data_IF_357884937256
#
_entry.id   IF_357884937256
#
_cell.length_a   1.000
_cell.length_b   1.000
_cell.length_c   1.000
_cell.angle_alpha   90.00
_cell.angle_beta   90.00
_cell.angle_gamma   90.00
#
_symmetry.space_group_name_H-M   'P 1'
#
loop_
_entity.id
_entity.type
_entity.pdbx_description
1 polymer ?
#
# COMPACT_ATOMS: atom_id res chain seq x y z
N UNK A 1 18.91 3.24 -18.36
CA UNK A 1 18.35 1.81 -18.84
C UNK A 1 17.69 1.35 -19.73
N UNK A 2 16.73 2.16 -20.14
CA UNK A 2 15.90 1.70 -21.09
C UNK A 2 16.43 1.87 -22.75
N UNK A 3 17.34 2.84 -22.93
CA UNK A 3 17.96 2.76 -23.97
C UNK A 3 19.18 1.32 -24.30
N UNK A 4 19.60 0.98 -23.40
CA UNK A 4 20.72 0.00 -23.22
C UNK A 4 19.49 -1.42 -22.88
N UNK A 5 18.35 -1.15 -22.84
CA UNK A 5 17.59 -3.12 -22.76
C UNK A 5 17.36 -2.65 -24.28
N UNK A 6 16.61 -1.82 -24.93
CA UNK A 6 16.40 -1.73 -26.59
C UNK A 6 17.45 -2.24 -27.47
N UNK A 7 18.56 -1.37 -26.89
CA UNK A 7 19.86 -2.43 -28.02
C UNK A 7 20.36 -3.54 -27.87
N UNK A 8 20.36 -4.19 -26.91
CA UNK A 8 20.67 -5.72 -26.55
C UNK A 8 18.83 -6.84 -26.97
N UNK A 9 18.22 -6.20 -27.21
CA UNK A 9 17.26 -7.32 -27.87
C UNK A 9 17.00 -7.07 -29.00
N UNK A 10 17.93 -7.44 -30.01
CA UNK A 10 17.45 -8.04 -31.20
C UNK A 10 17.30 -9.92 -31.33
N UNK A 11 16.39 -10.35 -30.84
CA UNK A 11 15.88 -11.75 -31.26
C UNK A 11 14.69 -12.38 -30.70
N UNK A 12 14.08 -12.31 -31.28
CA UNK A 12 12.78 -13.88 -31.07
C UNK A 12 13.18 -14.83 -30.40
N UNK A 13 12.79 -14.88 -29.55
CA UNK A 13 13.06 -16.54 -28.43
C UNK A 13 14.44 -16.58 -27.56
N UNK A 14 15.14 -15.42 -27.07
CA UNK A 14 15.75 -15.79 -26.08
C UNK A 14 15.37 -15.72 -24.90
N UNK A 15 15.43 -16.68 -24.09
CA UNK A 15 15.29 -16.65 -22.63
C UNK A 15 16.35 -15.95 -22.01
N UNK A 16 15.58 -15.19 -20.34
CA UNK A 16 16.35 -14.18 -20.58
C UNK A 16 16.70 -14.63 -18.85
N UNK A 17 17.70 -15.17 -18.02
CA UNK A 17 17.82 -15.71 -16.76
C UNK A 17 18.20 -13.61 -15.92
N UNK A 18 16.96 -13.78 -15.35
CA UNK A 18 16.89 -12.56 -14.47
C UNK A 18 17.97 -13.22 -12.79
N UNK A 19 18.55 -12.94 -12.56
CA UNK A 19 19.34 -13.02 -11.01
C UNK A 19 18.14 -13.14 -9.77
N UNK A 20 17.54 -13.63 -9.45
CA UNK A 20 16.83 -13.72 -7.94
C UNK A 20 17.18 -12.21 -7.40
N UNK A 21 18.14 -12.09 -6.72
CA UNK A 21 18.98 -11.46 -6.11
C UNK A 21 18.73 -9.85 -6.92
N UNK A 22 18.54 -9.65 -7.96
CA UNK A 22 18.07 -8.59 -8.75
C UNK A 22 16.81 -8.10 -7.99
N UNK A 23 16.16 -8.52 -7.71
CA UNK A 23 14.49 -8.05 -7.32
C UNK A 23 14.48 -7.87 -6.32
N UNK A 24 15.96 -7.64 -5.09
CA UNK A 24 15.94 -7.29 -4.06
C UNK A 24 16.52 -5.97 -3.71
N UNK A 25 17.33 -5.51 -5.37
CA UNK A 25 17.58 -4.34 -5.23
C UNK A 25 16.75 -3.42 -5.64
N UNK A 26 16.17 -2.19 -4.26
CA UNK A 26 15.53 -1.11 -4.70
C UNK A 26 15.74 -0.73 -5.75
N UNK A 27 15.32 -0.25 -7.04
CA UNK A 27 15.02 0.52 -7.73
C UNK A 27 13.95 1.64 -7.26
N UNK A 28 13.72 1.98 -6.37
CA UNK A 28 12.47 3.11 -5.72
C UNK A 28 13.79 4.23 -5.70
N UNK A 29 12.97 5.38 -5.50
CA UNK A 29 13.42 6.75 -5.11
C UNK A 29 13.43 6.83 -3.74
N UNK A 30 14.70 6.05 -2.93
CA UNK A 30 14.90 5.93 -1.57
C UNK A 30 16.30 5.69 -1.38
N UNK A 31 16.87 6.28 0.22
CA UNK A 31 17.62 6.19 0.36
C UNK A 31 18.25 4.38 0.73
N UNK A 32 19.13 4.12 -0.01
CA UNK A 32 20.13 2.70 -0.12
C UNK A 32 20.88 2.58 1.47
N UNK A 33 19.99 2.47 2.39
CA UNK A 33 20.55 2.54 4.11
C UNK A 33 20.27 0.75 4.45
N UNK A 34 21.15 0.56 4.93
CA UNK A 34 21.79 -0.98 5.50
C UNK A 34 20.39 -2.02 5.49
N UNK A 35 19.23 -2.04 5.61
CA UNK A 35 18.03 -2.59 6.08
C UNK A 35 17.46 -3.02 4.94
N UNK A 36 17.99 -3.11 3.82
CA UNK A 36 17.32 -3.74 2.49
C UNK A 36 16.83 -4.98 2.24
N UNK A 37 17.42 -5.92 3.52
CA UNK A 37 17.58 -7.36 3.17
C UNK A 37 15.98 -8.01 2.83
N UNK A 38 15.29 -7.64 4.14
CA UNK A 38 13.77 -7.97 4.36
C UNK A 38 12.55 -7.66 3.24
N UNK A 39 12.98 -6.70 2.52
CA UNK A 39 11.57 -6.46 1.55
C UNK A 39 12.17 -6.20 0.34
N UNK A 40 10.64 -7.38 -0.45
CA UNK A 40 10.35 -6.94 -1.65
C UNK A 40 10.76 -5.20 -2.34
N UNK A 41 10.72 -5.38 -3.82
CA UNK A 41 10.82 -4.26 -4.21
C UNK A 41 9.90 -4.91 -5.50
N UNK A 42 8.96 -3.41 -5.57
CA UNK A 42 8.10 -3.34 -6.70
C UNK A 42 8.67 -1.88 -7.72
N UNK A 43 8.75 -2.32 -8.96
CA UNK A 43 8.50 -1.32 -9.56
C UNK A 43 7.47 -0.54 -10.23
N UNK A 44 7.05 0.81 -10.30
CA UNK A 44 5.96 1.50 -10.07
C UNK A 44 5.52 0.60 -11.62
N UNK A 45 4.17 0.76 -11.56
CA UNK A 45 3.41 0.00 -12.41
C UNK A 45 3.41 -1.73 -12.70
N UNK A 46 4.11 -2.75 -11.39
CA UNK A 46 4.05 -3.93 -11.56
C UNK A 46 2.63 -4.08 -11.04
N UNK A 47 2.32 -5.48 -11.47
CA UNK A 47 1.39 -6.40 -11.01
C UNK A 47 0.99 -7.58 -10.51
N UNK A 48 0.35 -7.37 -9.71
CA UNK A 48 0.21 -8.69 -8.23
C UNK A 48 -0.82 -9.31 -8.58
N UNK A 49 -1.32 -10.20 -8.80
CA UNK A 49 -2.43 -11.24 -8.95
C UNK A 49 -2.60 -11.13 -7.08
N UNK A 50 -4.09 -11.22 -6.72
CA UNK A 50 -4.65 -11.40 -5.31
C UNK A 50 -5.18 -12.37 -4.87
N UNK A 51 -4.55 -13.09 -4.26
CA UNK A 51 -5.12 -14.61 -3.67
C UNK A 51 -6.21 -14.77 -2.88
N UNK A 52 -7.05 -15.17 -2.90
CA UNK A 52 -8.09 -15.19 -1.99
C UNK A 52 -9.54 -14.10 -2.11
N UNK A 53 -10.15 -14.71 -1.25
CA UNK A 53 -11.60 -13.53 -1.40
C UNK A 53 -11.58 -12.29 -0.30
N UNK A 54 -10.54 -12.13 0.25
CA UNK A 54 -10.46 -11.33 1.38
C UNK A 54 -9.00 -10.72 1.41
N UNK A 55 -8.62 -9.34 1.42
CA UNK A 55 -6.85 -9.16 1.09
C UNK A 55 -7.21 -7.95 2.64
N UNK A 56 -5.92 -7.92 3.46
CA UNK A 56 -5.94 -6.97 3.99
C UNK A 56 -5.02 -6.18 3.50
N UNK A 57 -4.98 -5.13 3.55
CA UNK A 57 -3.77 -3.78 3.31
C UNK A 57 -3.48 -3.20 4.53
N UNK A 58 -2.19 -3.04 4.55
CA UNK A 58 -1.61 -2.79 6.27
C UNK A 58 -1.16 -1.35 5.80
N UNK A 59 -0.43 -0.73 6.84
CA UNK A 59 0.94 0.01 7.02
C UNK A 59 1.37 -0.19 8.28
N UNK A 60 2.90 -0.10 8.55
CA UNK A 60 3.46 -0.43 9.78
C UNK A 60 4.53 0.87 9.61
N UNK A 61 4.16 1.77 10.81
CA UNK A 61 5.11 2.76 11.02
C UNK A 61 6.01 2.66 12.39
N UNK A 62 6.92 3.53 12.88
CA UNK A 62 7.61 3.92 14.03
C UNK A 62 8.38 2.61 14.30
N UNK A 63 8.67 1.73 13.65
CA UNK A 63 9.65 0.33 14.45
C UNK A 63 10.93 0.74 14.41
N UNK A 64 11.71 0.65 15.81
CA UNK A 64 12.53 1.12 16.21
C UNK A 64 12.77 2.49 16.96
N UNK A 65 12.10 3.39 16.54
CA UNK A 65 11.31 4.58 17.58
C UNK A 65 10.68 4.56 19.09
N UNK A 66 11.43 5.31 19.82
CA UNK A 66 10.94 5.63 21.11
C UNK A 66 8.97 5.80 20.99
N UNK A 67 8.36 5.04 22.37
CA UNK A 67 6.73 5.68 22.56
C UNK A 67 6.95 7.47 22.28
N UNK A 68 5.94 7.60 21.37
CA UNK A 68 5.83 9.00 20.65
C UNK A 68 4.35 8.96 19.98
N UNK A 69 3.89 10.19 19.97
CA UNK A 69 3.10 11.05 18.89
C UNK A 69 3.21 10.99 17.73
N UNK A 70 2.90 10.09 17.14
CA UNK A 70 3.79 9.74 15.32
C UNK A 70 1.90 9.21 14.78
N UNK A 71 1.53 9.95 14.19
CA UNK A 71 0.07 10.16 13.48
C UNK A 71 -0.26 10.09 12.01
N UNK A 72 -0.25 8.48 11.65
CA UNK A 72 -0.05 8.34 10.52
C UNK A 72 -0.91 7.40 9.63
N UNK A 73 -2.02 7.85 8.49
CA UNK A 73 -3.17 7.16 8.21
C UNK A 73 -3.31 6.29 6.99
N UNK A 74 -3.43 5.32 7.35
CA UNK A 74 -4.24 4.36 6.36
C UNK A 74 -5.60 4.58 5.42
N UNK A 75 -5.54 4.76 4.68
CA UNK A 75 -7.36 4.70 3.11
C UNK A 75 -7.48 4.39 2.52
N UNK A 76 -8.21 3.92 2.26
CA UNK A 76 -8.61 3.25 0.76
C UNK A 76 -10.14 4.02 0.26
N UNK A 77 -9.79 4.28 -1.01
CA UNK A 77 -10.74 4.73 -1.78
C UNK A 77 -11.28 3.64 -2.62
N UNK A 78 -13.17 3.58 -2.65
CA UNK A 78 -13.39 2.95 -3.45
C UNK A 78 -14.31 3.71 -4.50
N UNK A 79 -14.26 3.26 -6.21
CA UNK A 79 -15.01 3.93 -7.33
C UNK A 79 -15.94 2.54 -7.28
N UNK A 80 -17.01 3.41 -7.30
CA UNK A 80 -18.77 2.44 -7.61
C UNK A 80 -18.92 3.57 -8.81
N UNK A 81 -20.14 3.05 -9.36
CA UNK A 81 -20.11 3.40 -10.81
C UNK A 81 -21.43 4.75 -10.85
N UNK A 82 -21.18 5.48 -9.65
CA UNK A 82 -22.04 6.43 -9.71
C UNK A 82 -21.50 7.25 -8.48
N UNK A 83 -20.19 7.21 -7.59
CA UNK A 83 -19.57 7.30 -6.25
C UNK A 83 -18.48 6.74 -6.16
N UNK A 84 -18.11 7.56 -5.06
CA UNK A 84 -16.83 6.99 -4.51
C UNK A 84 -16.36 7.06 -3.31
N UNK A 85 -16.64 6.35 -2.29
CA UNK A 85 -16.62 5.65 -0.80
C UNK A 85 -15.31 5.88 -0.37
N UNK A 86 -15.09 6.12 0.73
CA UNK A 86 -13.77 6.10 1.44
C UNK A 86 -14.05 5.59 3.02
N UNK A 87 -13.12 4.33 3.27
CA UNK A 87 -12.59 3.50 4.61
C UNK A 87 -10.96 4.32 4.82
N UNK A 88 -11.54 4.82 6.05
CA UNK A 88 -10.21 5.47 6.78
C UNK A 88 -10.52 5.06 8.44
N UNK A 89 -9.70 6.82 9.26
CA UNK A 89 -9.69 6.42 10.55
C UNK A 89 -11.26 7.46 10.78
N UNK A 90 -11.89 8.22 9.85
CA UNK A 90 -12.93 8.81 10.28
C UNK A 90 -14.28 8.06 9.54
N UNK A 91 -13.90 7.15 8.79
CA UNK A 91 -14.73 6.16 8.33
C UNK A 91 -14.19 4.65 8.19
N UNK A 92 -14.79 4.16 9.09
CA UNK A 92 -14.27 2.49 10.01
C UNK A 92 -14.98 1.38 8.84
N UNK A 93 -16.16 1.61 8.10
CA UNK A 93 -16.84 1.14 7.97
C UNK A 93 -17.12 1.54 6.63
N UNK A 94 -16.85 1.09 5.26
CA UNK A 94 -17.38 1.26 3.74
C UNK A 94 -17.85 -0.18 3.42
N UNK A 95 -18.55 0.30 2.25
CA UNK A 95 -18.74 -1.16 1.60
C UNK A 95 -18.06 -1.65 1.13
N UNK A 96 -18.03 -3.21 1.69
CA UNK A 96 -17.00 -4.02 1.00
C UNK A 96 -15.36 -3.70 1.63
N UNK A 97 -15.20 -2.78 3.04
CA UNK A 97 -13.92 -2.54 3.29
C UNK A 97 -14.20 -2.17 5.01
N UNK A 98 -13.35 -2.82 5.82
CA UNK A 98 -13.08 -2.74 7.39
C UNK A 98 -11.81 -2.03 7.77
N UNK A 99 -11.91 -0.90 8.66
CA UNK A 99 -10.49 -0.25 8.90
C UNK A 99 -10.18 -0.40 10.14
N UNK A 100 -9.22 -0.62 11.04
CA UNK A 100 -8.74 -1.45 12.16
C UNK A 100 -8.96 -0.49 13.68
N UNK A 101 -8.89 0.45 12.54
CA UNK A 101 -8.83 2.36 13.92
C UNK A 101 -7.77 2.91 14.02
N UNK A 102 -8.12 4.21 14.33
CA UNK A 102 -7.32 5.72 14.13
C UNK A 102 -6.25 5.54 15.33
N UNK A 103 -4.80 5.35 14.71
CA UNK A 103 -3.71 4.54 15.92
C UNK A 103 -2.76 5.95 15.81
N UNK A 104 -3.23 7.01 16.61
CA UNK A 104 -2.45 8.27 16.77
C UNK A 104 -1.19 8.40 17.76
N UNK A 105 -0.27 7.18 17.67
CA UNK A 105 0.73 6.99 18.56
C UNK A 105 1.47 5.86 18.63
N UNK A 106 2.82 5.72 18.25
CA UNK A 106 3.95 4.83 18.53
C UNK A 106 3.57 3.79 20.11
N UNK A 107 3.59 2.94 20.54
CA UNK A 107 3.14 2.75 22.50
C UNK A 107 5.01 2.22 22.49
N UNK A 108 5.49 1.75 22.10
CA UNK A 108 6.99 1.58 22.28
C UNK A 108 8.03 1.00 20.88
N UNK A 109 9.32 0.39 21.05
CA UNK A 109 10.08 0.36 19.65
C UNK A 109 9.52 -0.43 18.51
N UNK A 110 8.59 -1.00 19.04
CA UNK A 110 7.87 -2.68 17.93
C UNK A 110 6.99 -1.55 16.83
N UNK A 111 7.07 -0.23 17.32
CA UNK A 111 5.67 0.60 16.31
C UNK A 111 4.53 -0.04 16.08
N UNK A 112 3.95 0.38 15.28
CA UNK A 112 2.30 0.20 15.09
C UNK A 112 1.82 0.17 13.52
N UNK A 113 0.64 -0.51 13.60
CA UNK A 113 -0.03 -0.85 12.30
C UNK A 113 -1.48 -0.76 11.95
N UNK A 114 -1.98 0.34 10.96
CA UNK A 114 -3.42 0.05 10.31
C UNK A 114 -3.70 -0.53 9.29
N UNK A 115 -4.48 -1.21 9.71
CA UNK A 115 -5.04 -2.01 8.34
C UNK A 115 -6.39 -2.05 8.22
N UNK A 116 -6.85 -2.28 7.00
CA UNK A 116 -8.25 -2.36 5.87
C UNK A 116 -8.27 -3.38 5.53
N UNK A 117 -9.21 -4.10 5.67
CA UNK A 117 -9.82 -5.43 5.15
C UNK A 117 -11.10 -5.51 4.66
N UNK A 118 -10.58 -5.99 2.95
CA UNK A 118 -11.47 -5.50 1.82
C UNK A 118 -11.79 -6.86 1.60
N UNK A 119 -13.71 -7.32 1.26
CA UNK A 119 -14.00 -8.53 0.97
C UNK A 119 -14.45 -8.12 -0.71
N UNK A 120 -13.70 -9.09 -1.21
CA UNK A 120 -13.37 -8.86 -2.77
C UNK A 120 -14.91 -9.34 -3.26
N UNK A 121 -15.31 -10.34 -2.70
CA UNK A 121 -16.87 -10.71 -3.34
C UNK A 121 -17.69 -9.71 -3.46
N UNK A 122 -18.21 -9.09 -2.03
CA UNK A 122 -18.69 -7.95 -1.85
C UNK A 122 -17.93 -6.60 -2.66
N UNK A 123 -17.23 -6.17 -3.31
CA UNK A 123 -16.92 -5.39 -3.74
C UNK A 123 -17.25 -5.74 -5.08
N UNK A 124 -17.28 -6.76 -5.44
CA UNK A 124 -17.04 -7.17 -7.20
C UNK A 124 -19.05 -6.93 -7.00
N UNK A 125 -19.84 -7.57 -6.56
CA UNK A 125 -21.29 -7.58 -6.17
C UNK A 125 -21.69 -5.92 -6.21
N UNK A 126 -21.26 -5.28 -5.64
CA UNK A 126 -21.59 -3.64 -6.01
C UNK A 126 -21.34 -2.63 -6.96
N UNK A 127 -20.51 -3.44 -7.72
CA UNK A 127 -19.81 -3.06 -8.90
C UNK A 127 -18.24 -2.19 -8.97
N UNK A 128 -18.08 -2.33 -7.90
CA UNK A 128 -16.69 -1.72 -7.77
C UNK A 128 -15.69 -1.86 -8.61
N UNK A 129 -15.00 -0.75 -9.29
CA UNK A 129 -13.97 -0.63 -10.01
C UNK A 129 -12.58 -0.88 -9.68
N UNK A 130 -12.58 0.16 -8.96
CA UNK A 130 -11.00 0.32 -7.93
C UNK A 130 -11.02 0.48 -6.67
N UNK A 131 -9.81 -0.01 -6.10
CA UNK A 131 -9.47 0.66 -4.60
C UNK A 131 -8.50 1.10 -4.76
N UNK A 132 -8.52 1.99 -4.44
CA UNK A 132 -7.10 3.06 -4.28
C UNK A 132 -6.49 3.03 -3.05
N UNK A 133 -5.10 2.72 -2.72
CA UNK A 133 -4.61 2.59 -1.21
C UNK A 133 -3.74 3.70 -0.69
N UNK A 134 -4.19 4.64 0.01
CA UNK A 134 -3.20 5.87 0.43
C UNK A 134 -2.76 5.63 2.02
N UNK A 135 -1.50 6.37 1.84
CA UNK A 135 -1.32 6.59 3.91
C UNK A 135 -0.69 7.98 3.53
N UNK A 136 -1.11 9.09 4.47
CA UNK A 136 -0.61 10.04 4.77
C UNK A 136 -0.06 10.45 6.47
N UNK A 137 0.76 10.98 6.57
CA UNK A 137 1.50 12.24 7.66
C UNK A 137 0.31 12.75 8.23
N UNK A 138 -0.48 12.56 9.18
CA UNK A 138 -0.92 13.83 9.99
C UNK A 138 -0.47 15.07 10.96
N UNK A 139 0.27 14.27 11.44
CA UNK A 139 1.08 15.02 12.85
C UNK A 139 2.88 15.51 12.47
N UNK A 140 3.41 15.20 11.43
CA UNK A 140 4.71 15.81 11.51
C UNK A 140 5.36 15.83 9.94
N UNK A 141 4.05 16.15 9.19
CA UNK A 141 4.24 17.04 8.09
C UNK A 141 4.69 16.06 6.59
N UNK A 142 5.87 14.82 7.27
CA UNK A 142 5.96 14.11 6.18
C UNK A 142 5.94 12.78 6.69
N UNK A 143 6.03 11.70 5.59
CA UNK A 143 5.63 10.28 5.81
C UNK A 143 6.88 10.07 7.09
N UNK A 144 7.08 8.87 7.83
CA UNK A 144 7.52 8.63 8.59
C UNK A 144 8.66 8.20 8.01
N UNK A 145 9.66 7.75 8.30
CA UNK A 145 11.01 6.96 8.15
C UNK A 145 10.44 5.32 8.52
N UNK A 146 10.94 4.58 7.82
CA UNK A 146 10.94 2.76 8.34
C UNK A 146 9.37 2.81 8.05
N UNK A 147 8.58 3.40 7.21
CA UNK A 147 7.38 2.90 6.32
C UNK A 147 7.18 1.99 6.17
N UNK A 148 6.07 1.16 6.38
CA UNK A 148 5.96 -0.47 5.32
C UNK A 148 4.62 -0.25 5.46
N UNK A 149 4.38 -0.90 3.78
CA UNK A 149 3.07 -0.52 3.59
C UNK A 149 2.57 -1.88 2.57
N UNK A 150 1.91 -2.64 2.64
CA UNK A 150 1.56 -3.66 1.87
C UNK A 150 0.23 -3.94 2.01
N UNK A 151 -0.06 -5.33 1.43
CA UNK A 151 -1.11 -6.59 1.62
C UNK A 151 -0.62 -8.00 2.01
N UNK A 152 -1.93 -8.26 2.91
CA UNK A 152 -1.49 -9.97 3.45
C UNK A 152 -2.81 -10.61 3.19
N UNK A 153 -3.20 -12.14 3.16
CA UNK A 153 -4.07 -12.74 3.58
C UNK A 153 -4.89 -12.91 4.75
N UNK A 154 -6.01 -12.31 4.92
CA UNK A 154 -6.93 -12.34 6.35
C UNK A 154 -6.84 -13.69 6.87
N UNK A 155 -5.84 -14.05 7.67
CA UNK A 155 -5.73 -15.84 8.31
C UNK A 155 -6.42 -15.43 9.26
N UNK A 156 -6.83 -13.99 10.29
CA UNK A 156 -7.03 -14.19 11.09
C UNK A 156 -8.28 -12.64 11.10
N UNK A 157 -9.56 -13.40 12.13
CA UNK A 157 -10.19 -12.05 12.28
C UNK A 157 -9.71 -10.44 13.16
N UNK A 158 -10.11 -9.61 12.08
CA UNK A 158 -9.83 -8.53 12.04
C UNK A 158 -10.63 -7.32 13.20
N UNK A 159 -9.37 -7.02 14.38
CA UNK A 159 -10.62 -6.74 15.52
C UNK A 159 -10.02 -4.89 15.56
N UNK A 160 -11.64 -3.74 15.08
CA UNK A 160 -11.04 -2.67 15.33
C UNK A 160 -11.15 -2.23 17.05
N UNK A 161 -9.52 -1.27 17.08
CA UNK A 161 -9.47 -1.12 18.35
C UNK A 161 -8.27 0.70 17.92
N UNK A 162 -9.41 1.35 18.83
CA UNK A 162 -9.04 2.99 18.54
C UNK A 162 -7.69 3.21 19.25
N UNK A 163 -7.01 2.08 19.63
CA UNK A 163 -5.89 2.66 20.81
C UNK A 163 -4.67 1.98 20.82
N UNK A 164 -4.86 0.84 20.16
CA UNK A 164 -3.48 -0.36 20.52
C UNK A 164 -3.17 -0.79 19.27
N UNK A 165 -3.80 -0.68 18.11
CA UNK A 165 -3.23 -1.19 16.86
C UNK A 165 -3.58 -2.52 17.00
N UNK A 166 -3.94 -3.42 15.48
CA UNK A 166 -3.65 -4.61 15.77
C UNK A 166 -2.23 -5.29 15.15
N UNK A 167 -1.88 -6.37 16.13
CA UNK A 167 -0.87 -6.84 15.86
C UNK A 167 -0.47 -7.53 14.30
N UNK A 168 1.02 -6.81 14.25
CA UNK A 168 1.26 -7.23 12.40
C UNK A 168 1.82 -8.65 12.54
N UNK A 169 1.41 -9.78 11.77
CA UNK A 169 1.83 -11.14 11.63
C UNK A 169 2.84 -10.98 9.87
N UNK A 170 3.73 -11.31 10.04
CA UNK A 170 4.61 -11.08 9.10
C UNK A 170 4.39 -12.66 7.86
N UNK A 171 3.95 -13.41 8.75
CA UNK A 171 3.71 -15.10 7.95
C UNK A 171 2.68 -14.59 7.27
N UNK A 172 1.69 -14.00 7.09
CA UNK A 172 0.58 -13.58 6.07
C UNK A 172 1.07 -12.53 5.38
N UNK A 173 1.81 -11.92 4.87
CA UNK A 173 1.60 -11.10 3.84
C UNK A 173 2.40 -11.44 2.76
N UNK A 174 1.79 -11.02 1.75
CA UNK A 174 1.48 -11.37 0.39
C UNK A 174 2.86 -10.52 -0.42
N UNK A 175 3.23 -9.53 -0.29
CA UNK A 175 3.54 -8.51 -0.75
C UNK A 175 3.98 -7.36 0.46
N UNK A 176 5.10 -6.59 0.27
CA UNK A 176 5.52 -5.17 1.09
C UNK A 176 6.25 -4.54 0.49
N UNK A 177 6.59 -3.28 0.64
CA UNK A 177 7.34 -2.57 0.22
C UNK A 177 7.90 -1.59 1.52
N UNK A 178 8.96 -1.62 1.70
CA UNK A 178 9.45 -0.02 2.51
C UNK A 178 9.95 0.77 2.12
N UNK A 179 10.05 1.88 2.65
CA UNK A 179 9.27 3.50 2.08
C UNK A 179 10.41 4.66 3.29
N UNK A 180 11.70 3.93 3.07
CA UNK A 180 12.51 4.66 3.84
C UNK A 180 12.87 6.14 3.94
N UNK A 181 12.48 6.74 3.06
CA UNK A 181 12.34 8.53 3.50
C UNK A 181 11.39 9.31 1.91
N UNK A 182 10.75 9.33 2.40
CA UNK A 182 9.69 10.56 1.40
C UNK A 182 9.65 11.72 2.17
N UNK A 183 9.76 12.53 1.28
CA UNK A 183 9.59 13.95 1.98
C UNK A 183 7.84 14.98 1.55
N UNK A 184 7.24 14.19 1.32
CA UNK A 184 5.89 13.74 1.12
C UNK A 184 5.13 13.55 1.73
N UNK A 185 3.80 14.48 2.27
CA UNK A 185 2.77 14.36 3.28
C UNK A 185 2.26 13.00 3.27
N UNK A 186 1.98 12.43 2.19
CA UNK A 186 1.04 11.18 1.35
C UNK A 186 1.49 10.59 0.37
N UNK A 187 0.98 9.45 0.12
CA UNK A 187 1.23 8.45 -1.47
C UNK A 187 -0.01 7.77 -1.10
N UNK A 188 -0.04 7.93 -2.54
CA UNK A 188 -0.97 6.60 -3.68
C UNK A 188 0.07 5.75 -3.87
N UNK A 189 -0.24 4.55 -2.90
CA UNK A 189 0.74 3.24 -3.02
C UNK A 189 0.25 2.12 -3.73
N UNK A 190 -0.87 1.53 -4.27
CA UNK A 190 -1.49 0.95 -5.31
C UNK A 190 -2.95 1.21 -5.52
N UNK A 191 -3.40 0.54 -6.52
CA UNK A 191 -4.59 0.02 -6.60
C UNK A 191 -4.56 -1.05 -7.26
N UNK A 192 -6.24 -1.46 -6.16
CA UNK A 192 -6.87 -2.97 -6.99
C UNK A 192 -7.81 -2.82 -7.88
N UNK A 193 -7.59 -3.44 -8.97
CA UNK A 193 -8.55 -3.53 -9.58
C UNK A 193 -8.98 -4.95 -9.63
N UNK A 194 -10.95 -4.30 -9.23
CA UNK A 194 -11.24 -5.40 -8.42
C UNK A 194 -12.05 -6.53 -8.87
N UNK A 195 -12.34 -6.63 -10.49
CA UNK A 195 -12.66 -7.59 -11.40
C UNK A 195 -11.42 -8.10 -11.39
N UNK A 196 -9.96 -8.06 -11.81
CA UNK A 196 -9.48 -8.50 -12.48
C UNK A 196 -8.47 -9.54 -11.42
N UNK A 197 -8.52 -8.66 -9.94
CA UNK A 197 -8.38 -9.14 -8.41
C UNK A 197 -6.67 -8.88 -8.85
N UNK A 198 -6.33 -7.58 -9.02
CA UNK A 198 -5.03 -7.69 -9.68
C UNK A 198 -4.89 -5.95 -8.84
N UNK A 199 -3.49 -5.81 -7.82
CA UNK A 199 -3.12 -4.98 -7.29
C UNK A 199 -1.68 -3.85 -8.52
N UNK A 200 -2.05 -3.00 -8.80
CA UNK A 200 -0.91 -2.16 -9.44
C UNK A 200 -0.46 -1.34 -8.74
N UNK A 201 1.13 -1.45 -8.11
CA UNK A 201 1.89 -0.46 -7.14
C UNK A 201 2.13 0.61 -8.25
N UNK A 202 2.32 1.41 -7.42
CA UNK A 202 1.93 3.48 -8.12
C UNK A 202 3.61 3.93 -7.67
N UNK A 203 3.42 3.92 -5.91
CA UNK A 203 4.26 4.63 -5.36
C UNK A 203 3.79 6.65 -6.23
N UNK A 204 2.60 7.12 -5.92
CA UNK A 204 2.38 8.17 -6.84
C UNK A 204 2.40 9.49 -5.15
N UNK A 205 3.29 10.45 -4.98
CA UNK A 205 3.49 11.06 -3.91
C UNK A 205 1.98 13.01 -4.19
N UNK A 206 1.35 12.90 -2.87
CA UNK A 206 0.43 14.26 -2.70
C UNK A 206 1.30 14.80 -1.71
N UNK A 207 0.76 16.34 -1.80
CA UNK A 207 1.17 17.38 -0.83
C UNK A 207 -0.34 17.32 0.02
N UNK A 208 -1.37 16.46 0.48
CA UNK A 208 -2.30 17.17 1.28
C UNK A 208 -2.35 16.10 2.50
N UNK A 209 -2.99 16.63 3.24
CA UNK A 209 -3.28 15.65 4.69
C UNK A 209 -4.03 14.31 4.15
N UNK A 210 -4.98 14.68 3.47
CA UNK A 210 -6.29 13.58 2.80
C UNK A 210 -6.39 14.20 1.57
N UNK A 211 -6.47 12.62 0.43
CA UNK A 211 -6.75 12.85 -0.80
C UNK A 211 -8.53 12.67 -0.59
N UNK A 212 -8.78 13.81 -0.97
CA UNK A 212 -9.98 14.05 -0.97
C UNK A 212 -10.97 14.00 -1.88
N UNK A 213 -10.75 13.29 -3.33
CA UNK A 213 -10.74 12.66 -4.65
C UNK A 213 -10.45 12.03 -4.89
N UNK A 214 -10.32 10.63 -5.30
CA UNK A 214 -10.04 9.25 -6.34
C UNK A 214 -11.10 9.14 -6.88
N UNK A 215 -11.56 10.01 -7.70
CA UNK A 215 -12.40 8.94 -9.01
C UNK A 215 -11.74 8.11 -10.26
N UNK A 216 -12.75 7.49 -10.57
CA UNK A 216 -12.18 6.84 -11.55
C UNK A 216 -11.49 7.20 -12.77
N UNK A 217 -11.83 8.46 -13.33
CA UNK A 217 -11.01 9.18 -14.31
C UNK A 217 -9.69 9.42 -14.18
N UNK A 218 -9.68 9.82 -12.46
CA UNK A 218 -7.99 10.35 -11.51
C UNK A 218 -7.38 8.63 -11.32
N UNK A 219 -7.79 7.47 -10.69
CA UNK A 219 -7.17 6.66 -10.74
C UNK A 219 -6.90 5.79 -12.37
N UNK A 220 -7.99 6.30 -12.93
CA UNK A 220 -6.83 5.65 -14.71
C UNK A 220 -5.64 6.18 -15.17
N UNK A 221 -5.61 7.77 -15.09
CA UNK A 221 -4.46 8.63 -15.18
C UNK A 221 -3.95 8.04 -14.79
N UNK A 222 -3.60 7.61 -13.34
CA UNK A 222 -2.54 6.65 -12.51
C UNK A 222 -2.36 5.57 -13.09
N UNK A 223 -2.99 4.61 -13.57
CA UNK A 223 -2.62 3.33 -13.90
C UNK A 223 -2.32 3.57 -15.90
N UNK A 224 -2.42 4.52 -16.17
CA UNK A 224 -1.81 4.92 -17.62
C UNK A 224 -0.38 5.47 -17.48
N UNK A 225 0.15 5.51 -16.53
CA UNK A 225 1.55 6.56 -16.15
C UNK A 225 3.07 4.82 -16.17
#
# INVERSE_FOLDING_TARGET
AARFASATVESENKSMYIDPMLFHIPLAIGDRSETIQDTSCALQGTRFPVKGDKVRLFMQWGKGLPAQHLDMDLSCHITLPSTTEVCSFFNLQAIGAKHSGDIRSIPNKKGTAEYIELDLNELNRVGAEYVAFTCNAYSNGTISPNLVVGWMNSAYPMKISERTGVAYDPSCVQHQVRISQSLQKGLVFGVLKVKEREIVWLEIPFGGQTILSLDTQTIEKYLDK
#
